data_IF_812701609506
#
_entry.id   IF_812701609506
#
_cell.length_a   1.000
_cell.length_b   1.000
_cell.length_c   1.000
_cell.angle_alpha   90.00
_cell.angle_beta   90.00
_cell.angle_gamma   90.00
#
_symmetry.space_group_name_H-M   'P 1'
#
loop_
_entity.id
_entity.type
_entity.pdbx_description
1 polymer ?
#
# COMPACT_ATOMS: atom_id res chain seq x y z
N UNK A 1 -15.21 -7.18 10.44
CA UNK A 1 -13.81 -6.52 9.54
C UNK A 1 -14.56 -6.04 8.32
N UNK A 2 -13.66 -4.93 8.02
CA UNK A 2 -14.24 -3.53 6.93
C UNK A 2 -12.54 -3.52 6.38
N UNK A 3 -11.78 -3.93 5.87
CA UNK A 3 -10.42 -3.66 5.25
C UNK A 3 -10.26 -1.79 4.36
N UNK A 4 -9.69 -1.16 4.42
CA UNK A 4 -9.74 -0.22 4.22
C UNK A 4 -8.05 0.19 3.40
N UNK A 5 -8.06 0.63 2.17
CA UNK A 5 -6.84 0.43 1.11
C UNK A 5 -6.08 1.66 1.88
N UNK A 6 -5.04 1.72 2.40
CA UNK A 6 -3.96 2.57 2.50
C UNK A 6 -3.38 3.40 1.10
N UNK A 7 -3.73 2.23 -0.05
CA UNK A 7 -3.21 2.57 -1.53
C UNK A 7 -3.10 1.63 -1.93
N UNK A 8 -2.27 2.36 -3.49
CA UNK A 8 -2.31 0.89 -4.59
C UNK A 8 -0.90 1.17 -4.97
N UNK A 9 0.38 0.25 -5.62
CA UNK A 9 1.02 0.68 -6.31
C UNK A 9 1.35 -0.17 -7.66
N UNK A 10 1.57 0.13 -8.99
CA UNK A 10 1.63 -0.35 -10.21
C UNK A 10 3.26 -0.66 -10.18
N UNK A 11 3.44 -2.35 -10.60
CA UNK A 11 5.48 -2.59 -10.56
C UNK A 11 5.03 -3.35 -11.88
N UNK A 12 5.29 -3.10 -13.09
CA UNK A 12 5.47 -3.73 -14.13
C UNK A 12 6.09 -5.28 -14.07
N UNK A 13 6.71 -5.36 -13.06
CA UNK A 13 7.63 -6.65 -13.18
C UNK A 13 6.40 -7.51 -11.48
N UNK A 14 5.15 -7.26 -10.98
CA UNK A 14 4.94 -7.97 -10.60
C UNK A 14 4.47 -9.66 -10.81
N UNK A 15 5.54 -10.19 -10.67
CA UNK A 15 5.18 -11.54 -11.28
C UNK A 15 6.31 -12.22 -10.37
N UNK A 16 6.24 -13.56 -10.84
CA UNK A 16 7.34 -14.87 -10.03
C UNK A 16 7.80 -14.72 -9.10
N UNK A 17 8.82 -14.27 -8.40
CA UNK A 17 8.94 -14.24 -6.47
C UNK A 17 9.22 -12.78 -6.33
N UNK A 18 8.91 -11.71 -7.20
CA UNK A 18 9.16 -10.40 -6.83
C UNK A 18 7.81 -9.96 -5.73
N UNK A 19 6.80 -10.04 -6.22
CA UNK A 19 5.75 -9.97 -4.92
C UNK A 19 5.85 -10.34 -3.36
N UNK A 20 6.35 -11.54 -3.50
CA UNK A 20 6.70 -12.13 -2.21
C UNK A 20 8.14 -12.00 -1.68
N UNK A 21 9.17 -11.51 -2.45
CA UNK A 21 9.96 -10.42 -1.70
C UNK A 21 9.92 -9.35 -1.05
N UNK A 22 9.32 -8.38 -1.98
CA UNK A 22 8.72 -7.37 -1.93
C UNK A 22 8.12 -7.30 -0.58
N UNK A 23 7.16 -8.02 -0.48
CA UNK A 23 5.88 -7.85 1.12
C UNK A 23 7.12 -8.25 1.80
N UNK A 24 8.09 -9.33 2.11
CA UNK A 24 8.72 -9.27 3.09
C UNK A 24 9.80 -8.32 3.62
N UNK A 25 10.10 -7.38 2.63
CA UNK A 25 11.26 -6.38 2.57
C UNK A 25 10.45 -5.02 2.97
N UNK A 26 8.98 -5.08 2.56
CA UNK A 26 8.19 -4.01 2.91
C UNK A 26 7.45 -4.48 4.52
N UNK A 27 7.55 -5.36 4.93
CA UNK A 27 7.42 -6.25 6.51
C UNK A 27 8.08 -5.57 7.30
N UNK A 28 9.60 -5.84 6.73
CA UNK A 28 11.12 -5.63 7.63
C UNK A 28 10.96 -3.82 7.57
N UNK A 29 10.69 -3.32 6.57
CA UNK A 29 10.31 -1.53 6.22
C UNK A 29 9.56 -1.22 7.52
N UNK A 30 8.45 -1.78 7.53
CA UNK A 30 7.15 -1.13 8.87
C UNK A 30 7.88 -1.44 10.20
N UNK A 31 8.41 -2.57 10.02
CA UNK A 31 9.00 -2.96 11.54
C UNK A 31 10.26 -2.02 12.07
N UNK A 32 10.57 -1.37 11.23
CA UNK A 32 11.27 -0.06 11.76
C UNK A 32 10.33 0.82 12.67
N UNK A 33 11.04 0.97 13.63
CA UNK A 33 10.27 2.07 15.29
C UNK A 33 10.26 3.40 14.58
N UNK A 34 10.97 4.04 13.52
CA UNK A 34 10.57 5.25 12.71
C UNK A 34 9.40 5.04 12.04
N UNK A 35 9.78 4.01 11.04
CA UNK A 35 8.67 3.78 10.02
C UNK A 35 7.20 3.78 10.66
N UNK A 36 7.28 2.51 11.40
CA UNK A 36 6.39 2.26 12.41
C UNK A 36 5.87 3.30 13.02
N UNK A 37 6.30 4.46 14.09
CA UNK A 37 5.29 5.62 14.28
C UNK A 37 4.71 6.18 13.30
N UNK A 38 4.95 6.67 12.08
CA UNK A 38 5.15 7.58 10.92
C UNK A 38 3.32 6.69 10.33
N UNK A 39 3.61 5.59 10.13
CA UNK A 39 2.54 4.44 9.48
C UNK A 39 1.37 5.08 10.52
N UNK A 40 1.50 4.72 11.75
CA UNK A 40 0.29 4.89 12.74
C UNK A 40 0.08 6.13 12.89
N UNK A 41 0.33 6.81 12.57
CA UNK A 41 -0.26 8.58 12.63
C UNK A 41 -0.77 8.48 11.32
N UNK A 42 -0.41 8.13 9.92
CA UNK A 42 -0.90 8.37 8.65
C UNK A 42 -2.37 7.77 8.86
N UNK A 43 -2.27 5.92 9.60
CA UNK A 43 -3.55 5.17 9.82
C UNK A 43 -4.56 6.31 10.94
N UNK A 44 -4.15 6.85 11.70
CA UNK A 44 -4.70 7.45 12.52
C UNK A 44 -5.75 8.93 12.45
N UNK A 45 -5.07 9.67 11.49
CA UNK A 45 -5.02 10.93 10.20
C UNK A 45 -6.23 10.58 9.34
N UNK A 46 -6.38 9.17 8.90
CA UNK A 46 -7.12 8.70 8.03
C UNK A 46 -8.57 8.24 8.42
N UNK A 47 -8.32 7.43 9.79
CA UNK A 47 -9.18 6.70 10.31
C UNK A 47 -10.59 7.47 10.81
N UNK A 48 -11.89 6.76 10.49
CA UNK A 48 -13.24 7.63 10.50
C UNK A 48 -12.98 8.95 9.76
N UNK A 49 -12.41 9.77 9.01
CA UNK A 49 -12.23 10.89 8.25
C UNK A 49 -12.89 10.59 6.76
N UNK A 50 -12.74 9.45 5.88
CA UNK A 50 -13.30 9.20 4.83
C UNK A 50 -14.83 8.01 4.72
N UNK A 51 -15.44 8.08 3.69
CA UNK A 51 -16.75 7.26 3.29
C UNK A 51 -16.29 6.13 2.96
N UNK A 52 -17.08 4.97 2.36
CA UNK A 52 -16.94 4.21 1.73
C UNK A 52 -16.71 4.32 0.40
N UNK A 53 -16.25 2.96 -0.69
CA UNK A 53 -16.42 3.84 -1.79
C UNK A 53 -18.02 3.98 -2.89
N UNK A 54 -17.46 5.54 -3.49
CA UNK A 54 -18.29 6.08 -4.02
C UNK A 54 -19.60 6.50 -2.44
N UNK A 55 -18.91 6.99 -1.79
CA UNK A 55 -19.41 7.39 -0.61
C UNK A 55 -18.81 9.16 -0.10
N UNK A 56 -19.36 9.84 0.13
CA UNK A 56 -18.54 10.82 0.79
C UNK A 56 -18.98 11.06 2.41
N UNK A 57 -17.33 11.20 2.47
CA UNK A 57 -16.28 12.26 2.10
C UNK A 57 -15.07 11.21 1.26
N UNK A 58 -15.38 11.43 -0.20
CA UNK A 58 -14.43 10.64 -1.23
C UNK A 58 -12.73 10.83 -0.27
N UNK A 59 -12.32 8.82 -0.66
CA UNK A 59 -10.88 8.68 0.03
C UNK A 59 -10.22 9.45 -1.38
N UNK A 60 -9.01 9.87 -0.47
CA UNK A 60 -8.02 10.68 -1.95
C UNK A 60 -7.28 9.31 -2.25
N UNK A 61 -6.45 9.19 -3.35
CA UNK A 61 -5.98 8.52 -4.18
C UNK A 61 -4.31 8.06 -3.49
N UNK A 62 -3.89 8.79 -2.57
CA UNK A 62 -3.40 8.34 -1.56
C UNK A 62 -3.74 8.74 0.21
N UNK A 63 -4.23 8.28 0.52
CA UNK A 63 -4.54 8.30 1.97
C UNK A 63 -3.56 7.97 2.66
N UNK A 64 -2.40 7.30 2.91
CA UNK A 64 -1.09 7.11 3.21
C UNK A 64 0.11 7.07 2.59
N UNK A 65 0.82 8.63 2.19
CA UNK A 65 1.82 8.51 1.29
C UNK A 65 2.76 7.92 1.60
N UNK A 66 3.18 8.21 2.67
CA UNK A 66 4.38 7.85 3.37
C UNK A 66 4.58 6.37 3.51
N UNK A 67 3.14 5.40 3.57
CA UNK A 67 3.00 4.15 4.02
C UNK A 67 3.41 3.62 2.33
N UNK A 68 2.72 4.29 1.44
CA UNK A 68 2.90 3.94 -0.56
C UNK A 68 4.58 4.14 -0.72
N UNK A 69 5.06 4.65 -0.09
CA UNK A 69 6.23 5.23 -0.26
C UNK A 69 7.22 4.33 0.07
N UNK A 70 7.43 3.54 1.28
CA UNK A 70 7.78 2.24 1.73
C UNK A 70 7.45 0.75 0.83
N UNK A 71 6.46 0.89 0.34
CA UNK A 71 6.07 -0.20 -0.19
C UNK A 71 7.08 -0.05 -1.95
N UNK A 72 7.04 1.54 -2.17
CA UNK A 72 7.75 1.55 -3.53
C UNK A 72 8.89 1.02 -3.49
N UNK A 73 9.60 1.68 -2.23
CA UNK A 73 11.15 1.17 -2.03
C UNK A 73 11.17 -0.32 -2.08
N UNK A 74 10.25 -0.78 -1.15
CA UNK A 74 10.61 -2.33 -0.85
C UNK A 74 10.21 -2.88 -2.91
N UNK A 75 9.26 -2.61 -3.55
CA UNK A 75 9.34 -3.65 -4.35
C UNK A 75 10.41 -2.58 -5.84
N UNK A 76 11.03 -1.59 -5.56
CA UNK A 76 11.84 -1.18 -6.70
C UNK A 76 13.49 -1.18 -5.97
N UNK A 77 13.51 -1.83 -4.95
CA UNK A 77 14.93 -2.19 -4.21
C UNK A 77 15.11 -3.05 -3.27
N UNK A 78 16.54 -3.63 -4.20
CA UNK A 78 16.49 -5.07 -3.99
C UNK A 78 18.44 -4.88 -3.90
N UNK A 79 18.60 -4.78 -2.82
CA UNK A 79 20.33 -4.39 -2.39
C UNK A 79 20.93 -5.67 -2.36
N UNK A 80 20.12 -6.84 -2.32
CA UNK A 80 20.82 -8.01 -2.35
C UNK A 80 20.86 -8.64 -3.62
N UNK A 81 19.94 -8.61 -4.42
CA UNK A 81 20.13 -9.00 -5.61
C UNK A 81 20.85 -7.83 -6.43
N UNK A 82 21.47 -6.59 -6.10
CA UNK A 82 21.99 -5.16 -6.69
C UNK A 82 20.68 -4.91 -8.08
N UNK A 83 19.01 -4.80 -7.36
CA UNK A 83 18.27 -4.66 -8.61
C UNK A 83 17.78 -3.21 -7.80
N UNK A 84 17.82 -2.04 -9.03
CA UNK A 84 17.21 -0.64 -8.28
C UNK A 84 15.97 -0.88 -9.94
N UNK A 85 14.78 -0.82 -9.90
CA UNK A 85 14.06 -0.29 -11.46
C UNK A 85 13.81 1.46 -11.03
N UNK A 86 14.34 1.94 -11.91
CA UNK A 86 13.97 3.29 -12.20
C UNK A 86 12.76 3.91 -12.96
N UNK A 87 11.78 4.21 -11.82
CA UNK A 87 10.77 4.63 -12.43
C UNK A 87 10.09 5.71 -11.56
N UNK A 88 9.60 6.83 -12.06
CA UNK A 88 9.11 8.10 -11.47
C UNK A 88 7.70 7.35 -10.30
N UNK A 89 7.98 7.63 -8.94
CA UNK A 89 7.00 7.60 -7.96
C UNK A 89 5.63 7.48 -8.22
N UNK A 90 5.06 8.61 -8.59
CA UNK A 90 3.73 9.39 -9.00
C UNK A 90 3.38 8.27 -10.65
N UNK A 91 4.29 8.16 -11.10
CA UNK A 91 3.41 7.56 -12.26
C UNK A 91 3.06 5.44 -12.24
N UNK A 92 3.47 5.49 -11.21
CA UNK A 92 3.39 3.93 -10.22
C UNK A 92 2.31 4.02 -9.38
N UNK A 93 2.09 5.63 -8.87
CA UNK A 93 0.75 5.92 -7.48
C UNK A 93 -0.82 5.02 -8.84
N UNK A 94 -1.94 4.40 -7.73
CA UNK A 94 -2.65 3.93 -7.84
C UNK A 94 -3.81 4.38 -7.39
N UNK A 95 -5.03 4.76 -7.57
CA UNK A 95 -6.45 5.37 -6.78
C UNK A 95 -6.56 4.22 -5.50
N UNK A 96 -6.29 4.21 -4.19
CA UNK A 96 -6.75 3.93 -2.60
C UNK A 96 -8.11 2.87 -3.34
N UNK A 97 -8.72 3.19 -4.23
CA UNK A 97 -9.95 2.62 -4.03
C UNK A 97 -9.85 1.25 -5.23
N UNK A 98 -9.22 1.52 -6.37
CA UNK A 98 -8.87 0.11 -7.28
C UNK A 98 -8.02 -0.56 -6.42
N UNK A 99 -8.21 -0.58 -5.82
CA UNK A 99 -7.26 -2.48 -5.15
C UNK A 99 -8.00 -3.08 -3.56
N UNK A 100 -8.99 -2.99 -3.30
CA UNK A 100 -9.75 -3.26 -1.83
C UNK A 100 -11.09 -3.63 -1.89
N UNK A 101 -12.16 -3.45 -2.72
CA UNK A 101 -13.42 -3.75 -3.12
C UNK A 101 -14.09 -4.77 -3.40
N UNK A 102 -13.62 -5.55 -4.61
CA UNK A 102 -14.15 -6.36 -5.30
C UNK A 102 -12.98 -7.70 -5.57
N UNK A 103 -13.83 -8.92 -5.08
CA UNK A 103 -13.28 -10.34 -5.02
C UNK A 103 -13.78 -10.48 -6.30
N UNK A 104 -13.68 -9.40 -7.22
CA UNK A 104 -14.04 -9.58 -8.50
C UNK A 104 -12.52 -9.93 -9.50
N UNK A 105 -11.64 -10.26 -9.93
CA UNK A 105 -10.83 -10.38 -10.80
C UNK A 105 -10.35 -8.51 -10.93
N UNK A 106 -9.11 -8.92 -10.77
CA UNK A 106 -8.03 -7.79 -12.23
C UNK A 106 -8.62 -7.82 -13.32
N UNK A 107 -9.29 -6.91 -14.05
CA UNK A 107 -9.80 -6.85 -15.32
C UNK A 107 -9.36 -5.61 -15.90
N UNK A 108 -8.22 -5.25 -16.08
CA UNK A 108 -7.18 -4.62 -16.53
C UNK A 108 -5.83 -5.03 -15.86
N UNK A 109 -4.69 -5.31 -17.15
CA UNK A 109 -3.40 -5.83 -17.47
C UNK A 109 -2.46 -5.03 -16.00
N UNK A 110 -2.87 -4.88 -14.94
CA UNK A 110 -1.69 -4.08 -14.22
C UNK A 110 -1.35 -4.56 -13.00
N UNK A 111 -0.18 -5.17 -12.75
CA UNK A 111 0.60 -5.41 -12.23
C UNK A 111 0.32 -4.76 -10.53
N UNK A 112 -0.11 -4.76 -9.73
CA UNK A 112 -0.28 -3.55 -8.58
C UNK A 112 -0.28 -4.45 -6.95
N UNK A 113 -0.10 -3.97 -6.01
CA UNK A 113 -0.11 -4.06 -4.78
C UNK A 113 -1.01 -3.34 -3.91
N UNK A 114 -2.31 -3.59 -3.33
CA UNK A 114 -2.42 -2.95 -2.44
C UNK A 114 -2.24 -3.47 -0.94
N UNK A 115 -2.35 -2.35 -0.14
CA UNK A 115 -2.34 -2.65 1.06
C UNK A 115 -3.47 -2.18 2.25
N UNK A 116 -3.79 -2.43 3.21
CA UNK A 116 -4.94 -2.23 4.13
C UNK A 116 -4.90 -2.27 5.50
N UNK A 117 -6.05 -1.94 6.24
CA UNK A 117 -6.49 -2.28 7.75
C UNK A 117 -7.56 -2.96 7.75
N UNK A 118 -7.52 -2.87 8.75
CA UNK A 118 -9.17 -3.88 9.29
C UNK A 118 -9.54 -2.23 10.34
N UNK A 119 -10.66 -1.80 9.97
CA UNK A 119 -11.28 -0.79 11.04
C UNK A 119 -12.14 -0.98 11.85
N UNK A 120 -12.25 -2.34 12.26
CA UNK A 120 -12.72 -3.15 13.44
C UNK A 120 -11.41 -3.37 14.09
N UNK A 121 -10.49 -3.49 13.76
CA UNK A 121 -9.06 -3.61 14.78
C UNK A 121 -8.37 -2.83 15.08
N UNK A 122 -8.62 -2.30 15.96
CA UNK A 122 -7.80 -1.09 16.99
C UNK A 122 -6.35 -1.67 17.42
N UNK A 123 -6.28 -3.08 17.34
CA UNK A 123 -5.14 -3.68 17.67
C UNK A 123 -3.91 -3.46 16.71
N UNK A 124 -3.52 -1.89 16.47
CA UNK A 124 -2.13 -1.61 16.56
C UNK A 124 -1.42 -2.19 16.65
N UNK A 125 -0.41 -3.25 16.32
CA UNK A 125 0.60 -4.42 16.80
C UNK A 125 1.32 -3.22 17.30
N UNK A 126 1.82 -3.43 19.04
CA UNK A 126 2.53 -2.85 19.93
C UNK A 126 3.89 -2.50 19.59
#
# INVERSE_FOLDING_TARGET
AYYRCLGAYHHQWCYGSLPLRAADRFITLVKQPVNAAIIREEIKSVQGKYGRHEQEPQIPDAPCPYSIFLLACALNIDLEERYIHGGPFRSSLLEAWMGCWDGGLCQHRTSFISFGYDTNDASIPR
#
